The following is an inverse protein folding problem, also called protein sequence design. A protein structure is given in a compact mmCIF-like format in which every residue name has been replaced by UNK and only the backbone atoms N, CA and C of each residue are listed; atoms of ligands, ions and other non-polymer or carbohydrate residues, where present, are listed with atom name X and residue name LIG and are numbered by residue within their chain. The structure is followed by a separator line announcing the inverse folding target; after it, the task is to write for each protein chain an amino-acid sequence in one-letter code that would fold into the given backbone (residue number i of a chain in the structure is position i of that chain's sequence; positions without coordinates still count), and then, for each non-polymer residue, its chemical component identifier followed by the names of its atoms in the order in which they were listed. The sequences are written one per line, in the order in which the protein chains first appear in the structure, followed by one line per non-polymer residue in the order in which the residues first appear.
data_IF_926540043188
#
_entry.id   IF_926540043188
#
_cell.length_a   1.000
_cell.length_b   1.000
_cell.length_c   1.000
_cell.angle_alpha   90.00
_cell.angle_beta   90.00
_cell.angle_gamma   90.00
#
_symmetry.space_group_name_H-M   'P 1'
#
loop_
_entity.id
_entity.type
_entity.pdbx_description
1 polymer ?
#
# COMPACT_ATOMS: atom_id res chain seq x y z
N UNK A 1 -5.86 -7.12 27.13
CA UNK A 1 -4.36 -7.04 26.83
C UNK A 1 -4.30 -5.74 26.30
N UNK A 2 -3.41 -5.47 26.82
CA UNK A 2 -2.19 -4.33 27.07
C UNK A 2 -1.47 -4.33 25.74
N UNK A 3 -1.16 -2.70 25.88
CA UNK A 3 -0.68 -1.87 24.68
C UNK A 3 0.95 -2.71 24.10
N UNK A 4 1.08 -3.14 25.18
CA UNK A 4 2.33 -4.20 25.11
C UNK A 4 2.47 -5.20 24.46
N UNK A 5 1.64 -5.70 24.24
CA UNK A 5 1.24 -7.34 23.43
C UNK A 5 1.13 -6.94 22.11
N UNK A 6 1.34 -5.59 21.04
CA UNK A 6 1.02 -5.03 20.01
C UNK A 6 2.28 -4.53 19.55
N UNK A 7 3.17 -4.48 19.92
CA UNK A 7 4.86 -3.68 19.70
C UNK A 7 5.65 -4.68 19.93
N UNK A 8 5.74 -6.08 20.04
CA UNK A 8 6.66 -7.35 19.96
C UNK A 8 6.59 -7.68 18.26
N UNK A 9 5.51 -7.21 17.73
CA UNK A 9 5.49 -7.57 16.44
C UNK A 9 6.43 -7.12 15.03
N UNK A 10 7.66 -6.36 15.51
CA UNK A 10 8.66 -5.94 14.53
C UNK A 10 9.78 -5.97 15.30
N UNK A 11 10.63 -6.85 14.45
CA UNK A 11 12.09 -7.25 14.41
C UNK A 11 12.85 -6.29 13.83
N UNK A 12 12.38 -5.71 12.96
CA UNK A 12 13.27 -4.39 12.14
C UNK A 12 12.69 -3.42 11.30
N UNK A 13 12.89 -2.18 11.79
CA UNK A 13 12.56 -1.27 10.73
C UNK A 13 13.53 -0.42 10.03
N UNK A 14 13.70 -0.58 8.99
CA UNK A 14 14.87 -0.56 8.19
C UNK A 14 14.04 0.43 6.80
N UNK A 15 14.98 1.50 6.88
CA UNK A 15 14.96 2.73 6.36
C UNK A 15 13.44 3.17 5.63
N UNK A 16 13.78 4.65 6.07
CA UNK A 16 12.82 6.03 5.43
C UNK A 16 12.95 6.66 4.48
N UNK A 17 12.24 6.67 3.14
CA UNK A 17 12.28 7.38 2.30
C UNK A 17 10.42 7.97 2.02
N UNK A 18 10.14 9.11 1.99
CA UNK A 18 9.33 10.11 1.87
C UNK A 18 7.93 9.74 3.10
N UNK A 19 8.46 9.18 4.13
CA UNK A 19 7.05 8.35 5.05
C UNK A 19 6.44 6.90 4.93
N UNK A 20 7.77 5.91 3.84
CA UNK A 20 7.28 4.98 3.79
C UNK A 20 8.46 4.40 4.42
N UNK A 21 7.65 2.92 5.44
CA UNK A 21 8.80 2.21 6.27
C UNK A 21 8.26 0.97 6.19
N UNK A 22 9.81 0.07 5.49
CA UNK A 22 9.76 -1.14 5.03
C UNK A 22 9.68 -2.08 6.57
N UNK A 23 8.81 -2.82 7.14
CA UNK A 23 8.53 -3.78 8.59
C UNK A 23 9.14 -4.90 8.16
N UNK A 24 10.25 -5.87 8.32
CA UNK A 24 9.74 -7.06 8.78
C UNK A 24 9.56 -7.65 9.54
N UNK A 25 8.36 -8.49 9.77
CA UNK A 25 7.17 -9.24 10.21
C UNK A 25 7.39 -10.79 10.88
N UNK A 26 7.25 -11.60 11.61
CA UNK A 26 6.72 -12.70 12.04
C UNK A 26 5.37 -13.53 11.10
N UNK A 27 4.75 -12.56 9.84
CA UNK A 27 3.87 -12.63 8.95
C UNK A 27 4.39 -12.32 7.78
N UNK A 28 5.23 -11.82 7.43
CA UNK A 28 6.19 -11.47 6.24
C UNK A 28 6.03 -10.24 6.25
N UNK A 29 6.97 -9.79 5.21
CA UNK A 29 7.34 -8.07 4.59
C UNK A 29 6.16 -7.42 4.62
N UNK A 30 6.38 -5.84 5.10
CA UNK A 30 5.21 -5.14 5.09
C UNK A 30 5.29 -3.46 4.98
N UNK A 31 4.85 -2.77 4.18
CA UNK A 31 4.78 -0.98 3.76
C UNK A 31 3.82 -0.59 5.11
N UNK A 32 4.62 -0.20 5.79
CA UNK A 32 3.60 0.98 6.74
C UNK A 32 4.30 2.01 6.04
N UNK A 33 2.90 3.30 6.24
CA UNK A 33 3.34 4.35 5.34
C UNK A 33 2.48 5.56 5.92
N UNK A 34 2.98 6.66 6.35
CA UNK A 34 1.88 7.79 7.33
C UNK A 34 1.17 8.36 6.30
N UNK A 35 0.06 8.82 6.00
CA UNK A 35 -0.84 9.54 5.31
C UNK A 35 -0.80 11.29 5.01
N UNK A 36 -1.20 11.72 4.39
CA UNK A 36 -0.97 13.09 4.53
C UNK A 36 -2.45 13.82 3.57
N UNK A 37 -3.42 13.03 3.61
CA UNK A 37 -4.52 13.43 3.48
C UNK A 37 -5.54 12.78 4.36
N UNK A 38 -7.06 13.45 4.36
CA UNK A 38 -8.18 12.61 5.44
C UNK A 38 -8.19 11.59 5.00
N UNK A 39 -9.31 11.04 6.18
CA UNK A 39 -9.82 9.51 5.88
C UNK A 39 -11.40 9.07 5.05
N UNK A 40 -11.50 9.96 4.45
CA UNK A 40 -12.42 10.31 3.53
C UNK A 40 -11.65 9.43 2.13
N UNK A 41 -10.56 10.37 1.25
CA UNK A 41 -9.24 10.15 1.06
C UNK A 41 -8.77 8.49 0.55
N UNK A 42 -8.21 8.69 2.13
CA UNK A 42 -7.58 7.06 2.02
C UNK A 42 -9.23 6.22 1.69
N UNK A 43 -10.00 6.06 2.28
CA UNK A 43 -11.09 4.93 2.38
C UNK A 43 -11.58 5.06 0.45
N UNK A 44 -11.54 5.96 -0.33
CA UNK A 44 -11.52 5.92 -1.69
C UNK A 44 -10.45 5.48 -2.70
N UNK A 45 -9.22 5.51 -1.86
CA UNK A 45 -7.94 4.66 -2.34
C UNK A 45 -8.08 3.77 -1.60
N UNK A 46 -8.41 3.16 -1.05
CA UNK A 46 -8.54 1.74 -0.51
C UNK A 46 -9.24 1.35 -1.40
N UNK A 47 -10.88 1.12 -1.42
CA UNK A 47 -12.10 1.06 -2.64
C UNK A 47 -11.32 0.97 -3.74
N UNK A 48 -10.68 1.86 -4.55
CA UNK A 48 -9.98 2.35 -5.70
C UNK A 48 -9.14 0.93 -5.93
N UNK A 49 -8.43 0.47 -5.22
CA UNK A 49 -7.20 -0.39 -5.08
C UNK A 49 -8.03 -2.03 -5.09
N UNK A 50 -9.00 -2.43 -4.33
CA UNK A 50 -10.17 -3.68 -3.84
C UNK A 50 -10.28 -3.58 -5.14
N UNK A 51 -11.65 -2.44 -5.65
CA UNK A 51 -12.35 -2.33 -7.42
C UNK A 51 -10.67 -3.16 -8.64
N UNK A 52 -9.77 -2.76 -8.75
CA UNK A 52 -8.51 -3.28 -9.40
C UNK A 52 -8.53 -4.52 -9.57
N UNK A 53 -7.92 -5.02 -7.78
CA UNK A 53 -7.89 -6.45 -7.87
C UNK A 53 -9.07 -7.10 -8.60
N UNK A 54 -10.29 -6.72 -8.15
CA UNK A 54 -11.25 -7.14 -8.53
C UNK A 54 -11.64 -8.02 -9.28
N UNK A 55 -11.41 -6.52 -10.05
CA UNK A 55 -11.08 -6.75 -12.14
C UNK A 55 -9.79 -7.51 -12.56
N UNK A 56 -9.05 -7.99 -12.02
CA UNK A 56 -7.86 -8.66 -11.91
C UNK A 56 -6.72 -8.03 -12.45
N UNK A 57 -6.47 -6.76 -11.80
CA UNK A 57 -5.06 -5.80 -11.54
C UNK A 57 -4.23 -6.06 -10.39
N UNK A 58 -3.31 -6.84 -10.59
CA UNK A 58 -2.54 -6.90 -9.30
C UNK A 58 -1.65 -6.55 -9.59
N UNK A 59 -1.60 -5.36 -10.08
CA UNK A 59 0.08 -3.98 -10.26
C UNK A 59 -0.41 -3.31 -9.04
N UNK A 60 -0.90 -3.46 -7.76
CA UNK A 60 -1.23 -2.77 -6.69
C UNK A 60 -0.97 -3.29 -5.50
N UNK A 61 -0.71 -2.79 -4.62
CA UNK A 61 -0.32 -3.37 -2.92
C UNK A 61 -1.49 -3.65 -2.14
N UNK A 62 -1.71 -4.59 -1.59
CA UNK A 62 -2.75 -5.11 -1.00
C UNK A 62 -3.01 -4.24 0.21
N UNK A 63 -3.88 -3.83 0.93
CA UNK A 63 -3.67 -3.30 2.27
C UNK A 63 -4.11 -4.19 3.61
N UNK A 64 -3.72 -4.37 4.67
CA UNK A 64 -3.57 -5.08 5.84
C UNK A 64 -5.01 -4.21 6.48
N UNK A 65 -6.09 -4.66 6.80
CA UNK A 65 -6.77 -4.42 8.07
C UNK A 65 -6.43 -4.43 9.18
N UNK A 66 -6.93 -3.61 9.82
CA UNK A 66 -6.59 -3.56 11.39
C UNK A 66 -7.57 -4.82 12.41
N UNK A 67 -7.77 -4.55 13.44
CA UNK A 67 -8.71 -5.08 14.32
C UNK A 67 -10.16 -4.99 13.92
N UNK A 68 -10.68 -3.79 13.82
CA UNK A 68 -11.64 -3.18 13.85
C UNK A 68 -11.83 -3.45 12.37
N UNK A 69 -11.42 -3.87 11.37
CA UNK A 69 -11.62 -4.21 10.01
C UNK A 69 -11.38 -2.49 8.84
N UNK A 70 -10.46 -1.55 9.59
CA UNK A 70 -10.32 -0.77 8.73
C UNK A 70 -9.03 -0.75 7.90
N UNK A 71 -9.03 0.07 6.44
CA UNK A 71 -7.70 0.19 5.69
C UNK A 71 -6.57 1.37 6.44
N UNK A 72 -7.27 1.41 7.40
CA UNK A 72 -5.91 2.25 8.94
C UNK A 72 -5.54 2.52 9.95
N UNK A 73 -4.91 2.95 10.48
CA UNK A 73 -4.75 3.14 12.17
C UNK A 73 -4.35 4.43 12.08
N UNK A 74 -5.03 5.27 13.44
CA UNK A 74 -5.15 6.47 13.63
C UNK A 74 -3.80 6.31 15.16
N UNK A 75 -2.53 7.08 14.36
CA UNK A 75 -2.15 7.24 15.98
C UNK A 75 -1.78 8.89 16.25
N UNK A 76 -1.81 9.29 17.64
CA UNK A 76 -1.24 10.26 17.81
C UNK A 76 -2.04 11.30 16.74
N UNK A 77 -3.02 11.37 16.08
CA UNK A 77 -3.88 12.34 15.28
C UNK A 77 -3.11 12.26 13.79
N UNK A 78 -1.93 10.74 13.52
CA UNK A 78 -1.68 10.69 12.29
C UNK A 78 -2.33 9.50 11.70
N UNK A 79 -2.77 9.47 10.39
CA UNK A 79 -3.61 8.06 9.99
C UNK A 79 -1.94 7.84 8.96
N UNK A 80 -2.11 5.91 9.58
CA UNK A 80 -1.09 4.96 8.74
C UNK A 80 -1.86 3.79 8.23
N UNK A 81 -1.57 3.44 7.19
CA UNK A 81 -1.72 2.64 6.43
C UNK A 81 -0.67 1.27 6.61
N UNK A 82 -1.00 0.29 6.72
CA UNK A 82 -0.22 -0.95 6.33
C UNK A 82 -0.11 -1.68 5.41
N UNK A 83 0.07 -2.38 4.08
CA UNK A 83 0.19 -2.90 2.81
C UNK A 83 1.15 -3.56 2.97
N UNK A 84 1.36 -4.58 1.92
CA UNK A 84 2.08 -5.17 1.09
C UNK A 84 2.97 -4.74 0.99
N UNK A 85 4.79 -5.46 0.83
CA UNK A 85 5.86 -4.83 0.41
C UNK A 85 6.16 -5.26 -0.76
N UNK A 86 5.83 -4.54 -1.96
CA UNK A 86 6.09 -4.67 -2.98
C UNK A 86 7.47 -4.97 -3.40
N UNK A 87 8.36 -6.11 -3.50
CA UNK A 87 10.12 -6.14 -4.25
C UNK A 87 9.64 -6.11 -5.71
N UNK A 88 10.56 -4.26 -5.65
CA UNK A 88 10.67 -4.14 -7.22
C UNK A 88 11.79 -2.84 -7.14
N UNK A 89 11.90 -2.40 -8.66
CA UNK A 89 12.78 -1.45 -8.70
C UNK A 89 12.04 -0.43 -9.67
N UNK A 90 12.48 0.64 -9.03
CA UNK A 90 12.04 2.05 -9.81
C UNK A 90 12.27 2.12 -11.33
N UNK A 91 11.13 2.17 -12.06
CA UNK A 91 11.35 2.11 -13.85
C UNK A 91 12.66 3.51 -13.95
N UNK A 92 13.01 2.59 -14.52
CA UNK A 92 13.95 3.72 -15.99
C UNK A 92 13.62 4.14 -17.27
N UNK A 93 12.97 6.01 -16.90
CA UNK A 93 12.58 6.64 -18.26
C UNK A 93 13.84 6.52 -18.82
N UNK A 94 15.22 6.31 -19.36
CA UNK A 94 15.89 5.84 -20.33
C UNK A 94 15.74 4.95 -21.37
N UNK A 95 14.79 4.09 -20.40
CA UNK A 95 15.39 2.63 -20.72
C UNK A 95 13.88 2.45 -21.20
N UNK A 96 13.99 2.36 -23.38
CA UNK A 96 12.78 2.38 -23.98
C UNK A 96 11.60 1.04 -23.50
N UNK A 97 12.38 -0.23 -23.14
CA UNK A 97 11.74 -1.01 -23.34
C UNK A 97 10.89 -1.31 -21.48
N UNK A 98 11.55 -0.73 -20.59
CA UNK A 98 10.33 -0.35 -19.50
C UNK A 98 9.77 1.00 -19.20
N UNK A 99 9.86 1.87 -20.32
CA UNK A 99 8.55 2.80 -21.02
C UNK A 99 7.54 2.18 -21.53
N UNK A 100 7.60 1.45 -22.33
CA UNK A 100 6.77 0.68 -22.73
C UNK A 100 6.18 -0.48 -21.64
N UNK A 101 6.80 -0.85 -21.29
CA UNK A 101 6.17 -1.82 -19.80
C UNK A 101 5.34 -0.60 -19.29
N UNK A 102 5.95 0.09 -18.61
CA UNK A 102 5.00 0.84 -17.89
C UNK A 102 4.24 1.29 -18.40
N UNK A 103 3.67 1.67 -19.68
CA UNK A 103 2.26 2.14 -20.59
C UNK A 103 1.57 1.30 -20.65
N UNK A 104 2.13 -0.12 -20.93
CA UNK A 104 1.04 -1.22 -21.12
C UNK A 104 0.47 -1.36 -19.72
N UNK A 105 0.97 -1.07 -18.78
CA UNK A 105 0.59 -1.65 -17.16
C UNK A 105 -0.48 0.10 -16.91
N UNK A 106 -0.30 1.04 -17.48
CA UNK A 106 -1.11 2.11 -17.19
C UNK A 106 -2.45 1.88 -17.63
N UNK A 107 -2.25 1.50 -19.44
CA UNK A 107 -3.30 0.97 -19.81
C UNK A 107 -4.38 -0.08 -19.66
N UNK A 108 -3.56 -1.17 -18.85
CA UNK A 108 -4.07 -2.40 -17.98
C UNK A 108 -4.94 -1.34 -16.85
N UNK A 109 -4.36 -0.88 -16.06
CA UNK A 109 -5.08 -0.28 -14.82
C UNK A 109 -6.33 1.01 -15.36
N UNK A 110 -6.17 1.23 -16.39
CA UNK A 110 -7.43 2.14 -16.80
C UNK A 110 -8.70 1.02 -17.06
N UNK A 111 -8.41 0.23 -17.60
CA UNK A 111 -9.29 -0.91 -17.94
C UNK A 111 -9.95 -1.04 -16.95
N UNK A 112 -9.41 -1.52 -16.22
CA UNK A 112 -10.04 -2.38 -14.80
C UNK A 112 -10.25 -1.20 -13.64
N UNK A 113 -10.40 0.04 -13.91
CA UNK A 113 -10.49 0.97 -12.84
C UNK A 113 -11.71 1.16 -13.80
N UNK A 114 -12.13 0.82 -14.76
CA UNK A 114 -14.21 1.37 -15.45
C UNK A 114 -14.85 0.69 -14.04
N UNK A 115 -15.89 1.38 -14.41
CA UNK A 115 -16.60 1.39 -13.20
C UNK A 115 -16.88 1.47 -11.77
N UNK A 116 -15.62 1.93 -10.75
CA UNK A 116 -15.22 2.30 -9.83
C UNK A 116 -15.97 4.28 -10.12
N UNK A 117 -17.03 4.05 -8.78
CA UNK A 117 -17.84 5.19 -8.29
C UNK A 117 -17.56 5.65 -6.71
#
# INVERSE_FOLDING_TARGET
MTAETTLKAYEKVIKANKGVYYLKTNKGERCLKKINYGPQKLLFVYGAKEHLINNGFKGVDKYFLNIDGDPYALVNEDLYTLSEWIDGKECDFHNIDEVKLASKTLASLHEASKGYD
#
